data_IF_322348151627
#
_entry.id   IF_322348151627
#
_cell.length_a   1.000
_cell.length_b   1.000
_cell.length_c   1.000
_cell.angle_alpha   90.00
_cell.angle_beta   90.00
_cell.angle_gamma   90.00
#
_symmetry.space_group_name_H-M   'P 1'
#
loop_
_entity.id
_entity.type
_entity.pdbx_description
1 polymer ?
#
# COMPACT_ATOMS: atom_id res chain seq x y z
N UNK A 1 3.17 29.21 -0.93
CA UNK A 1 3.73 27.71 -2.35
C UNK A 1 2.83 26.79 -2.22
N UNK A 2 2.66 26.31 -3.20
CA UNK A 2 1.39 24.76 -3.52
C UNK A 2 2.38 23.43 -2.68
N UNK A 3 2.01 23.22 -1.91
CA UNK A 3 2.50 21.94 -1.40
C UNK A 3 1.85 20.60 -2.55
N UNK A 4 3.18 20.41 -3.32
CA UNK A 4 2.37 19.37 -4.56
C UNK A 4 2.38 17.70 -3.91
N UNK A 5 1.30 17.03 -4.07
CA UNK A 5 1.16 15.89 -3.34
C UNK A 5 1.27 14.77 -5.04
N UNK A 6 2.52 13.93 -4.61
CA UNK A 6 2.68 12.73 -5.19
C UNK A 6 1.87 11.45 -5.20
N UNK A 7 1.62 11.07 -5.86
CA UNK A 7 0.61 9.32 -5.47
C UNK A 7 0.96 8.51 -6.26
N UNK A 8 1.04 6.92 -5.81
CA UNK A 8 1.25 6.00 -6.29
C UNK A 8 0.44 4.91 -6.24
N UNK A 9 -0.44 4.17 -7.03
CA UNK A 9 -1.02 2.81 -6.75
C UNK A 9 -0.51 1.91 -6.95
N UNK A 10 -1.03 0.70 -6.22
CA UNK A 10 -1.32 -0.67 -6.48
C UNK A 10 -2.36 -0.90 -6.67
N UNK A 11 -2.47 -1.82 -7.19
CA UNK A 11 -3.68 -2.66 -7.72
C UNK A 11 -3.83 -3.93 -7.78
N UNK A 12 -5.05 -4.74 -7.37
CA UNK A 12 -5.47 -5.90 -7.22
C UNK A 12 -4.02 -6.94 -6.60
N UNK A 13 -4.00 -6.13 -5.25
CA UNK A 13 -2.93 -7.39 -4.47
C UNK A 13 -3.71 -8.01 -3.78
N UNK A 14 -3.30 -9.40 -4.31
CA UNK A 14 -4.07 -10.80 -3.42
C UNK A 14 -3.78 -10.79 -2.08
N UNK A 15 -3.98 -9.75 -1.43
CA UNK A 15 -4.13 -9.52 0.67
C UNK A 15 -5.49 -9.07 0.71
N UNK A 16 -5.40 -8.89 1.91
CA UNK A 16 -7.21 -8.56 1.92
C UNK A 16 -6.74 -7.14 2.84
N UNK A 17 -7.72 -5.98 2.36
CA UNK A 17 -7.59 -4.82 2.32
C UNK A 17 -7.00 -4.96 4.23
N UNK A 18 -8.04 -5.77 4.86
CA UNK A 18 -7.91 -5.64 7.03
C UNK A 18 -6.24 -5.67 6.58
N UNK A 19 -5.95 -6.42 6.40
CA UNK A 19 -3.94 -6.72 6.26
C UNK A 19 -3.28 -5.97 6.29
N UNK A 20 -4.04 -5.21 4.89
CA UNK A 20 -2.74 -4.08 4.45
C UNK A 20 -2.94 -2.96 5.02
N UNK A 21 -4.51 -2.51 5.96
CA UNK A 21 -4.64 -1.48 6.69
C UNK A 21 -4.06 -1.61 7.63
N UNK A 22 -3.97 -2.74 8.32
CA UNK A 22 -3.05 -2.41 9.43
C UNK A 22 -1.38 -1.85 9.40
N UNK A 23 -0.83 -2.31 8.19
CA UNK A 23 0.30 -2.41 8.04
C UNK A 23 0.66 -0.38 7.74
N UNK A 24 -0.53 -0.38 6.75
CA UNK A 24 -0.53 1.54 6.35
C UNK A 24 -0.96 2.90 7.77
N UNK A 25 -1.46 1.63 8.73
CA UNK A 25 -1.46 2.67 9.71
C UNK A 25 -0.14 3.04 10.25
N UNK A 26 0.57 2.33 10.35
CA UNK A 26 1.89 2.34 11.04
C UNK A 26 2.61 3.30 10.40
N UNK A 27 2.42 3.78 9.05
CA UNK A 27 3.00 4.62 8.48
C UNK A 27 2.83 5.61 8.02
N UNK A 28 1.59 5.96 8.00
CA UNK A 28 0.91 7.13 8.21
C UNK A 28 1.28 8.25 9.02
N UNK A 29 1.53 9.15 7.86
CA UNK A 29 2.25 10.61 8.87
C UNK A 29 3.37 10.79 8.91
N UNK A 30 4.26 9.75 8.95
CA UNK A 30 5.96 9.55 8.70
C UNK A 30 6.48 9.88 7.73
N UNK A 31 7.85 10.16 8.21
CA UNK A 31 8.50 11.00 6.86
C UNK A 31 8.71 9.74 5.82
N UNK A 32 9.25 9.57 5.19
CA UNK A 32 9.33 8.73 4.01
C UNK A 32 10.59 7.70 4.92
N UNK A 33 11.65 8.09 5.41
CA UNK A 33 12.70 7.50 5.29
C UNK A 33 12.21 6.39 6.21
N UNK A 34 11.46 7.33 7.50
CA UNK A 34 11.18 6.55 8.54
C UNK A 34 10.00 5.37 8.44
N UNK A 35 8.95 5.65 7.18
CA UNK A 35 8.33 4.99 6.79
C UNK A 35 8.72 3.74 6.66
N UNK A 36 10.20 3.56 5.39
CA UNK A 36 10.66 2.73 4.56
C UNK A 36 11.15 2.18 5.60
N UNK A 37 11.80 2.61 6.29
CA UNK A 37 12.56 1.69 8.21
C UNK A 37 11.36 1.00 9.36
N UNK A 38 10.72 1.53 8.86
CA UNK A 38 9.49 0.60 9.89
C UNK A 38 8.85 -0.21 8.56
N UNK A 39 8.38 -0.81 7.66
CA UNK A 39 8.56 -1.40 6.38
C UNK A 39 9.40 -2.55 6.50
N UNK A 40 10.72 -2.10 6.86
CA UNK A 40 11.64 -3.02 6.56
C UNK A 40 12.38 -3.90 7.95
N UNK A 41 11.28 -3.21 8.66
CA UNK A 41 11.39 -4.27 9.93
C UNK A 41 10.04 -5.19 10.33
N UNK A 42 8.77 -4.71 9.47
CA UNK A 42 8.01 -5.49 10.18
C UNK A 42 7.19 -6.49 9.34
N UNK A 43 7.71 -7.51 9.92
CA UNK A 43 7.79 -9.46 9.14
C UNK A 43 6.08 -9.30 8.81
N UNK A 44 5.40 -8.40 7.65
CA UNK A 44 3.88 -8.83 7.01
C UNK A 44 4.40 -8.74 5.97
N UNK A 45 3.10 -9.75 5.29
CA UNK A 45 2.78 -10.37 4.29
C UNK A 45 3.09 -8.64 3.36
N UNK A 46 2.20 -7.90 3.66
CA UNK A 46 1.70 -6.57 3.22
C UNK A 46 3.56 -5.33 3.22
N UNK A 47 4.34 -5.76 3.53
CA UNK A 47 4.99 -4.88 4.01
C UNK A 47 6.00 -4.63 2.81
N UNK A 48 6.51 -5.96 1.72
CA UNK A 48 7.34 -5.85 1.17
C UNK A 48 6.41 -5.03 -0.46
N UNK A 49 5.06 -5.56 -0.68
CA UNK A 49 4.22 -4.42 -1.74
C UNK A 49 4.22 -3.34 -1.59
N UNK A 50 4.09 -2.52 0.47
CA UNK A 50 3.97 -1.44 0.04
C UNK A 50 4.97 -0.15 0.29
N UNK A 51 6.43 -1.25 0.51
CA UNK A 51 7.90 -0.74 0.76
C UNK A 51 8.25 -0.49 -1.22
N UNK A 52 7.81 -1.39 -1.98
CA UNK A 52 7.58 -1.26 -3.59
C UNK A 52 6.91 -0.13 -4.00
N UNK A 53 5.50 0.02 -3.43
CA UNK A 53 4.37 1.50 -3.57
C UNK A 53 5.36 2.26 -3.32
N UNK A 54 5.37 2.66 -2.11
CA UNK A 54 6.42 3.73 -1.50
C UNK A 54 7.37 4.30 -1.97
N UNK A 55 8.58 3.31 -2.64
CA UNK A 55 9.33 3.71 -3.76
C UNK A 55 8.87 4.61 -4.67
N UNK A 56 8.02 3.96 -5.13
CA UNK A 56 7.20 4.26 -6.35
C UNK A 56 6.64 5.75 -6.45
N UNK A 57 6.35 5.95 -5.28
CA UNK A 57 5.73 7.18 -4.50
C UNK A 57 7.11 8.32 -4.65
N UNK A 58 7.87 8.08 -4.20
CA UNK A 58 9.18 9.10 -3.62
C UNK A 58 9.80 9.16 -5.08
N UNK A 59 9.94 8.13 -6.14
CA UNK A 59 10.13 8.43 -7.11
C UNK A 59 9.40 9.48 -8.34
N UNK A 60 8.21 8.65 -8.35
CA UNK A 60 7.03 10.11 -8.77
C UNK A 60 7.38 11.33 -8.30
N UNK A 61 7.89 11.62 -6.77
CA UNK A 61 7.74 13.37 -6.39
C UNK A 61 9.01 13.39 -6.98
N UNK A 62 10.23 12.49 -6.82
CA UNK A 62 11.34 13.47 -7.07
C UNK A 62 11.62 13.46 -9.18
N UNK A 63 11.30 12.62 -9.64
CA UNK A 63 11.30 12.50 -10.68
C UNK A 63 9.94 13.60 -11.61
N UNK A 64 8.93 13.66 -11.12
CA UNK A 64 8.14 14.46 -11.70
C UNK A 64 7.62 15.72 -11.27
N UNK A 65 7.98 15.79 -9.77
CA UNK A 65 7.55 17.62 -9.53
C UNK A 65 9.02 17.61 -8.76
N UNK A 66 10.49 17.42 -8.86
CA UNK A 66 11.27 17.52 -8.74
C UNK A 66 11.29 17.89 -7.18
N UNK A 67 10.73 17.78 -5.92
CA UNK A 67 10.83 17.22 -4.41
C UNK A 67 12.00 16.68 -4.30
N UNK A 68 12.50 17.22 -3.07
CA UNK A 68 13.49 16.65 -2.61
C UNK A 68 13.14 15.29 -1.60
N UNK A 69 13.65 14.23 -1.68
CA UNK A 69 13.21 12.72 -1.16
C UNK A 69 13.45 12.55 -0.07
N UNK A 70 14.44 13.60 0.72
CA UNK A 70 14.87 13.97 2.29
C UNK A 70 13.67 14.16 2.65
N UNK A 71 12.86 15.71 2.40
CA UNK A 71 11.41 16.27 2.71
C UNK A 71 10.23 15.47 2.91
N UNK A 72 10.53 14.35 2.05
CA UNK A 72 8.66 13.78 1.83
C UNK A 72 8.26 12.82 2.97
N UNK A 73 7.05 13.04 3.09
CA UNK A 73 6.02 12.81 4.57
C UNK A 73 5.04 11.98 3.75
N UNK A 74 4.74 10.48 4.13
CA UNK A 74 3.26 9.73 3.49
C UNK A 74 2.09 10.64 4.21
N UNK A 75 1.59 11.69 3.42
CA UNK A 75 0.45 12.25 3.72
C UNK A 75 -0.56 11.32 4.12
N UNK A 76 -1.07 10.66 3.12
CA UNK A 76 -2.21 9.58 2.83
C UNK A 76 -1.83 8.53 2.32
N UNK A 77 -2.53 7.10 3.45
CA UNK A 77 -1.97 6.03 3.03
C UNK A 77 -3.34 5.30 3.59
N UNK A 78 -3.99 4.23 2.43
CA UNK A 78 -5.16 3.62 2.95
C UNK A 78 -4.95 2.48 1.69
N UNK A 79 -5.62 1.17 2.05
CA UNK A 79 -6.03 0.07 1.24
C UNK A 79 -7.93 0.29 0.82
N UNK A 80 -8.09 0.15 -0.54
CA UNK A 80 -9.84 -0.43 -0.54
C UNK A 80 -9.67 -1.54 -0.99
N UNK A 81 -11.04 -2.51 -0.88
CA UNK A 81 -11.33 -3.34 -1.20
C UNK A 81 -11.74 -3.54 -2.66
N UNK A 82 -10.59 -4.59 -3.01
CA UNK A 82 -10.53 -4.76 -4.72
C UNK A 82 -11.53 -6.03 -5.18
N UNK A 83 -11.89 -6.76 -6.53
CA UNK A 83 -12.60 -7.43 -6.61
C UNK A 83 -12.02 -9.15 -5.84
N UNK A 84 -13.29 -9.70 -5.35
CA UNK A 84 -13.39 -10.67 -4.45
C UNK A 84 -13.10 -11.71 -5.91
N UNK A 85 -11.82 -12.64 -5.86
CA UNK A 85 -11.88 -13.78 -6.62
C UNK A 85 -12.96 -14.81 -5.77
N UNK A 86 -13.90 -15.27 -6.47
CA UNK A 86 -14.83 -16.41 -5.93
C UNK A 86 -13.97 -17.80 -6.17
N UNK A 87 -13.65 -18.70 -5.64
CA UNK A 87 -12.92 -20.12 -6.47
C UNK A 87 -13.95 -21.04 -5.35
N UNK A 88 -14.41 -22.48 -5.70
CA UNK A 88 -15.02 -23.78 -5.27
C UNK A 88 -14.12 -24.49 -5.27
N UNK A 89 -14.17 -24.77 -4.13
CA UNK A 89 -13.28 -26.40 -3.26
C UNK A 89 -13.98 -27.44 -3.39
N UNK A 90 -13.86 -28.50 -4.19
CA UNK A 90 -14.46 -29.87 -4.04
C UNK A 90 -14.36 -30.02 -2.49
N UNK A 91 -15.04 -30.85 -1.58
CA UNK A 91 -15.32 -31.70 -0.91
C UNK A 91 -16.00 -33.02 -0.83
N UNK A 92 -15.44 -33.58 0.36
CA UNK A 92 -15.92 -35.15 0.12
C UNK A 92 -17.74 -35.29 -0.08
N UNK A 93 -17.74 -35.97 -0.38
CA UNK A 93 -19.42 -36.10 -0.93
C UNK A 93 -19.69 -35.58 -2.35
N UNK A 94 -19.23 -34.94 -2.71
CA UNK A 94 -19.32 -34.24 -4.02
C UNK A 94 -20.07 -32.44 -3.47
N UNK A 95 -19.83 -32.35 -2.18
CA UNK A 95 -20.06 -31.12 -2.38
C UNK A 95 -18.98 -29.70 -2.72
N UNK A 96 -19.03 -28.35 -2.63
CA UNK A 96 -18.12 -27.23 -3.10
C UNK A 96 -18.14 -26.29 -2.50
N UNK A 97 -17.62 -25.46 -1.44
CA UNK A 97 -17.66 -24.95 -0.49
C UNK A 97 -16.64 -23.23 -1.57
N UNK A 98 -17.46 -22.50 -1.46
CA UNK A 98 -17.13 -21.00 -1.82
C UNK A 98 -15.73 -20.45 -1.12
N UNK A 99 -14.55 -20.34 -1.68
CA UNK A 99 -13.20 -19.65 -1.23
C UNK A 99 -13.52 -18.26 -1.36
N UNK A 100 -13.40 -17.74 -1.09
CA UNK A 100 -13.66 -15.88 -1.39
C UNK A 100 -11.86 -15.62 -1.37
N UNK A 101 -11.06 -15.09 -2.74
CA UNK A 101 -9.53 -14.75 -2.65
C UNK A 101 -10.30 -13.23 -2.79
N UNK A 102 -9.69 -12.41 -1.74
CA UNK A 102 -9.82 -10.78 -1.33
C UNK A 102 -8.30 -10.11 -2.62
N UNK A 103 -8.55 -9.42 -2.83
CA UNK A 103 -7.82 -8.51 -3.39
C UNK A 103 -7.81 -7.05 -2.81
N UNK A 104 -6.95 -6.15 -2.89
CA UNK A 104 -6.69 -4.61 -2.36
C UNK A 104 -6.22 -3.80 -3.46
N UNK A 105 -6.56 -2.52 -3.51
CA UNK A 105 -5.92 -1.73 -3.86
C UNK A 105 -5.65 -0.75 -3.21
N UNK A 106 -4.31 -0.24 -3.46
CA UNK A 106 -3.60 0.23 -2.39
C UNK A 106 -3.07 1.63 -2.68
N UNK A 107 -3.19 3.13 -2.28
CA UNK A 107 -3.03 4.09 -2.66
C UNK A 107 -1.33 4.90 -1.63
N UNK A 108 -0.46 5.45 -2.44
CA UNK A 108 0.07 6.23 -1.37
C UNK A 108 0.56 7.31 -1.72
N UNK A 109 0.21 8.46 -0.75
CA UNK A 109 0.54 10.07 -1.36
C UNK A 109 1.44 10.57 -0.45
N UNK A 110 2.38 10.98 -1.25
CA UNK A 110 3.30 11.51 0.12
C UNK A 110 3.47 13.26 -0.71
N UNK A 111 3.88 14.22 0.34
CA UNK A 111 3.94 15.51 0.23
C UNK A 111 5.05 16.27 0.46
N UNK A 112 5.68 17.44 -0.55
CA UNK A 112 6.84 17.68 0.64
C UNK A 112 6.46 18.62 1.99
N UNK A 113 7.33 18.14 2.67
CA UNK A 113 7.28 19.15 4.08
C UNK A 113 8.41 20.67 3.71
N UNK A 114 7.25 21.21 4.43
CA UNK A 114 7.59 22.38 4.74
C UNK A 114 8.74 22.81 5.47
#
# INVERSE_FOLDING_TARGET
MENKTAKAYLRYVRISPRKIQIVCDLIRGKDAGTAMAILAQTPKAASEPLTKLLKSAVANAENNFGMDPAKLVVSEVFATPGPILKRMMPRAQGRAYRINKRTSHVTIAVTGKA
#
